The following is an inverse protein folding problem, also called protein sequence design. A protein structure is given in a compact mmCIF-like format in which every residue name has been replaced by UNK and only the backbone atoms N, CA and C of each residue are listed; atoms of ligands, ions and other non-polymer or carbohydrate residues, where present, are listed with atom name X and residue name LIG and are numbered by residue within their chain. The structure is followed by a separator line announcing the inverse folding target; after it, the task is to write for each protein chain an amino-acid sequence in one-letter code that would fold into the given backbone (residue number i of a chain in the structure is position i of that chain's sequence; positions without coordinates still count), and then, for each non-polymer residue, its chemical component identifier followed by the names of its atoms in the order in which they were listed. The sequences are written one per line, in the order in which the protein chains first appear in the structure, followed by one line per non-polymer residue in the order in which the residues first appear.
data_IF_333993907621
#
_entry.id   IF_333993907621
#
_cell.length_a   1.000
_cell.length_b   1.000
_cell.length_c   1.000
_cell.angle_alpha   90.00
_cell.angle_beta   90.00
_cell.angle_gamma   90.00
#
_symmetry.space_group_name_H-M   'P 1'
#
loop_
_entity.id
_entity.type
_entity.pdbx_description
1 polymer ?
#
# COMPACT_ATOMS: atom_id res chain seq x y z
N UNK A 1 20.26 2.71 -28.32
CA UNK A 1 19.98 3.36 -26.77
C UNK A 1 18.67 4.35 -27.13
N UNK A 2 18.47 5.28 -28.06
CA UNK A 2 17.35 5.67 -28.51
C UNK A 2 15.89 5.22 -28.09
N UNK A 3 15.90 3.98 -28.82
CA UNK A 3 14.74 2.54 -28.60
C UNK A 3 14.21 2.72 -27.06
N UNK A 4 15.02 2.23 -26.48
CA UNK A 4 15.23 2.04 -25.22
C UNK A 4 14.37 3.47 -24.25
N UNK A 5 15.12 4.00 -24.39
CA UNK A 5 14.23 5.73 -23.56
C UNK A 5 13.19 5.73 -24.57
N UNK A 6 12.72 5.88 -25.25
CA UNK A 6 11.35 5.71 -26.06
C UNK A 6 10.73 5.19 -25.59
N UNK A 7 10.87 4.06 -25.32
CA UNK A 7 10.27 2.82 -24.91
C UNK A 7 9.79 3.10 -23.01
N UNK A 8 10.55 3.29 -22.00
CA UNK A 8 10.49 3.97 -21.29
C UNK A 8 9.78 4.57 -21.27
N UNK A 9 9.81 5.91 -21.65
CA UNK A 9 9.19 7.63 -21.93
C UNK A 9 7.71 7.38 -22.34
N UNK A 10 7.44 5.99 -23.07
CA UNK A 10 5.93 6.20 -23.36
C UNK A 10 5.23 5.74 -22.20
N UNK A 11 4.22 6.63 -21.76
CA UNK A 11 2.84 6.87 -21.16
C UNK A 11 3.53 6.18 -19.55
N UNK A 12 2.63 5.21 -19.12
CA UNK A 12 2.59 5.19 -17.83
C UNK A 12 3.48 4.00 -17.06
N UNK A 13 4.40 3.79 -18.03
CA UNK A 13 5.45 2.38 -18.15
C UNK A 13 6.18 2.45 -16.47
N UNK A 14 6.87 4.40 -16.43
CA UNK A 14 7.80 4.07 -15.12
C UNK A 14 6.63 4.10 -14.04
N UNK A 15 5.71 4.90 -13.29
CA UNK A 15 5.20 4.83 -12.60
C UNK A 15 4.76 3.31 -12.06
N UNK A 16 4.17 2.38 -13.55
CA UNK A 16 3.94 1.35 -13.23
C UNK A 16 5.18 0.57 -12.37
N UNK A 17 6.18 0.73 -12.91
CA UNK A 17 6.91 -0.56 -12.56
C UNK A 17 7.75 0.67 -11.24
N UNK A 18 8.03 1.50 -11.22
CA UNK A 18 8.00 1.83 -9.55
C UNK A 18 7.53 1.09 -8.52
N UNK A 19 5.87 1.36 -8.86
CA UNK A 19 4.81 0.85 -8.25
C UNK A 19 5.31 -0.66 -7.44
N UNK A 20 4.92 -1.17 -8.69
CA UNK A 20 5.47 -2.72 -8.59
C UNK A 20 6.96 -2.76 -7.51
N UNK A 21 8.28 -2.49 -8.04
CA UNK A 21 9.55 -2.26 -7.16
C UNK A 21 8.89 -2.08 -5.56
N UNK A 22 8.09 -1.04 -5.79
CA UNK A 22 7.72 -0.66 -4.40
C UNK A 22 7.29 -1.09 -3.55
N UNK A 23 6.48 -2.04 -4.02
CA UNK A 23 5.19 -2.49 -3.17
C UNK A 23 5.53 -4.31 -3.06
N UNK A 24 6.54 -4.54 -3.69
CA UNK A 24 7.50 -5.93 -3.19
C UNK A 24 8.55 -5.65 -2.85
N UNK A 25 9.66 -4.65 -2.56
CA UNK A 25 10.32 -4.39 -1.56
C UNK A 25 9.78 -3.58 -0.36
N UNK A 26 8.57 -3.43 -0.23
CA UNK A 26 8.11 -3.25 1.29
C UNK A 26 7.60 -4.55 2.02
N UNK A 27 7.18 -5.58 1.40
CA UNK A 27 7.07 -7.05 1.82
C UNK A 27 8.01 -7.11 2.41
N UNK A 28 9.28 -7.06 2.04
CA UNK A 28 10.94 -7.07 2.66
C UNK A 28 10.53 -6.63 4.36
N UNK A 29 10.59 -5.28 4.29
CA UNK A 29 10.96 -4.41 5.65
C UNK A 29 9.53 -4.90 6.39
N UNK A 30 8.13 -4.91 6.03
CA UNK A 30 7.21 -5.65 6.94
C UNK A 30 7.76 -6.74 7.18
N UNK A 31 8.41 -7.78 6.70
CA UNK A 31 8.57 -9.38 7.16
C UNK A 31 10.02 -8.60 8.53
N UNK A 32 11.03 -7.71 8.09
CA UNK A 32 12.26 -7.79 9.06
C UNK A 32 11.35 -7.25 10.32
N UNK A 33 10.84 -6.55 9.92
CA UNK A 33 9.96 -5.79 11.24
C UNK A 33 9.07 -6.75 12.45
N UNK A 34 8.37 -7.31 11.73
CA UNK A 34 7.38 -8.34 11.96
C UNK A 34 8.64 -9.49 13.03
N UNK A 35 9.56 -9.84 12.20
CA UNK A 35 10.88 -10.52 12.86
C UNK A 35 11.00 -10.39 14.38
N UNK A 36 11.71 -8.76 14.28
CA UNK A 36 12.61 -8.00 15.17
C UNK A 36 11.79 -8.07 16.01
N UNK A 37 9.96 -8.04 16.08
CA UNK A 37 9.08 -7.74 17.19
C UNK A 37 8.87 -8.80 17.75
N UNK A 38 8.74 -10.36 16.87
CA UNK A 38 8.01 -11.25 17.69
C UNK A 38 9.57 -11.90 18.33
N UNK A 39 11.08 -11.98 17.65
CA UNK A 39 11.81 -12.53 18.35
C UNK A 39 11.96 -11.78 19.85
N UNK A 40 11.31 -9.97 20.43
CA UNK A 40 11.39 -9.95 21.59
C UNK A 40 10.13 -10.67 22.73
N UNK A 41 9.61 -11.00 21.90
CA UNK A 41 8.75 -11.78 22.45
C UNK A 41 9.21 -13.33 23.45
N UNK A 42 9.32 -13.65 24.41
CA UNK A 42 9.44 -15.23 24.93
C UNK A 42 9.00 -16.51 24.62
N UNK A 43 9.30 -16.75 24.03
CA UNK A 43 9.06 -18.16 22.86
C UNK A 43 8.48 -18.25 21.34
N UNK A 44 8.74 -16.78 20.59
CA UNK A 44 8.31 -16.61 19.35
C UNK A 44 6.93 -16.64 18.85
N UNK A 45 6.70 -16.77 17.47
CA UNK A 45 5.83 -17.29 16.78
C UNK A 45 5.57 -19.00 16.79
N UNK A 46 7.15 -19.72 16.44
CA UNK A 46 7.00 -20.83 16.13
C UNK A 46 6.91 -22.16 17.54
N UNK A 47 7.40 -21.23 18.37
CA UNK A 47 7.40 -22.15 19.78
C UNK A 47 6.12 -22.24 20.44
N UNK A 48 4.68 -21.47 20.21
CA UNK A 48 3.34 -21.65 20.29
C UNK A 48 2.97 -22.26 19.65
N UNK A 49 2.79 -22.19 18.71
CA UNK A 49 1.90 -23.13 17.57
C UNK A 49 2.57 -24.10 16.74
N UNK A 50 4.11 -24.04 16.89
CA UNK A 50 4.70 -24.98 15.96
C UNK A 50 4.82 -26.74 16.73
N UNK A 51 3.84 -26.16 17.81
CA UNK A 51 3.89 -27.80 18.13
C UNK A 51 3.21 -29.00 18.07
N UNK A 52 3.54 -30.36 18.17
CA UNK A 52 3.00 -31.52 17.22
C UNK A 52 1.93 -31.89 17.13
N UNK A 53 0.80 -31.21 18.38
CA UNK A 53 -0.58 -31.90 18.63
C UNK A 53 -1.59 -31.72 17.02
N UNK A 54 -1.19 -30.80 16.62
CA UNK A 54 -1.88 -30.18 15.49
C UNK A 54 -1.92 -30.89 14.19
N UNK A 55 -0.32 -31.31 13.87
CA UNK A 55 0.05 -31.50 12.19
C UNK A 55 0.27 -30.57 11.61
N UNK A 56 -0.01 -30.73 10.59
CA UNK A 56 -0.30 -29.42 9.04
C UNK A 56 -0.88 -28.15 9.45
N UNK A 57 -2.23 -29.03 9.92
CA UNK A 57 -3.37 -27.77 10.78
C UNK A 57 -3.08 -26.78 11.95
N UNK A 58 -2.09 -27.13 12.68
CA UNK A 58 -1.33 -26.46 13.40
C UNK A 58 -0.12 -25.14 12.70
N UNK A 59 0.46 -25.50 11.39
CA UNK A 59 1.28 -24.95 10.84
C UNK A 59 0.38 -23.83 10.12
N UNK A 60 -0.82 -24.07 9.23
CA UNK A 60 -1.57 -23.44 8.99
C UNK A 60 -2.24 -22.34 9.70
N UNK A 61 -2.32 -22.57 11.16
CA UNK A 61 -3.19 -21.69 11.44
C UNK A 61 -2.57 -20.89 12.39
N UNK A 62 -0.78 -21.16 12.30
CA UNK A 62 0.02 -20.50 12.54
C UNK A 62 0.30 -19.31 11.70
N UNK A 63 0.76 -19.91 10.72
CA UNK A 63 0.98 -18.55 9.16
C UNK A 63 -0.62 -18.03 9.64
N UNK A 64 -1.75 -18.22 9.60
CA UNK A 64 -2.55 -16.91 9.56
C UNK A 64 -2.55 -16.32 10.65
N UNK A 65 -2.44 -16.98 11.73
CA UNK A 65 -2.25 -16.00 12.70
C UNK A 65 -1.29 -15.24 12.28
N UNK A 66 -0.08 -15.45 12.04
CA UNK A 66 1.36 -14.68 11.57
C UNK A 66 0.83 -13.70 10.35
N UNK A 67 -0.19 -13.84 9.42
CA UNK A 67 -0.66 -13.20 8.63
C UNK A 67 -1.11 -11.84 9.17
N UNK A 68 -2.59 -12.36 9.96
CA UNK A 68 -3.25 -11.19 10.58
C UNK A 68 -2.26 -10.08 11.22
N UNK A 69 -1.40 -10.75 11.83
CA UNK A 69 -0.48 -9.85 12.93
C UNK A 69 0.56 -9.22 11.97
N UNK A 70 1.06 -9.58 11.09
CA UNK A 70 1.95 -8.52 9.91
C UNK A 70 0.83 -7.82 9.67
N UNK A 71 -0.05 -8.18 8.61
CA UNK A 71 -1.25 -7.24 8.48
C UNK A 71 -1.60 -6.04 9.47
N UNK A 72 -1.71 -6.07 10.68
CA UNK A 72 -2.35 -5.10 11.74
C UNK A 72 -1.11 -4.27 11.87
N UNK A 73 0.22 -4.91 12.09
CA UNK A 73 1.71 -3.90 11.92
C UNK A 73 2.04 -3.52 10.55
N UNK A 74 1.23 -3.67 9.76
CA UNK A 74 1.69 -2.75 8.31
C UNK A 74 0.01 -1.71 8.54
N UNK A 75 -0.83 -2.29 9.17
CA UNK A 75 -1.84 -0.84 9.23
C UNK A 75 -1.55 -0.04 10.28
N UNK A 76 -1.05 -0.46 11.29
CA UNK A 76 -0.84 0.42 12.30
C UNK A 76 0.48 1.67 11.94
N UNK A 77 1.64 0.51 11.85
CA UNK A 77 3.12 1.35 11.57
C UNK A 77 3.30 2.15 10.41
N UNK A 78 2.40 1.62 9.04
CA UNK A 78 2.62 2.32 7.77
C UNK A 78 1.62 2.95 7.31
N UNK A 79 0.26 2.33 7.14
CA UNK A 79 -1.13 2.96 6.69
C UNK A 79 -1.50 4.03 7.36
N UNK A 80 -1.94 4.00 9.04
CA UNK A 80 -2.15 4.99 9.58
C UNK A 80 -1.44 6.19 9.76
N UNK A 81 0.08 6.58 9.75
CA UNK A 81 1.01 7.80 9.86
C UNK A 81 1.01 8.28 8.09
N UNK A 82 1.13 7.11 7.20
CA UNK A 82 0.80 7.56 6.09
C UNK A 82 -0.34 8.28 5.56
N UNK A 83 -1.64 8.27 6.35
CA UNK A 83 -2.96 8.87 5.76
C UNK A 83 -3.02 9.91 6.66
N UNK A 84 -2.26 10.12 8.15
CA UNK A 84 -1.90 11.39 8.76
C UNK A 84 -1.38 11.94 8.19
N UNK A 85 -0.33 11.48 7.72
CA UNK A 85 1.10 12.59 6.75
C UNK A 85 0.28 12.97 5.62
N UNK A 86 -0.57 12.04 5.02
CA UNK A 86 -1.06 12.65 3.25
C UNK A 86 -2.08 13.61 3.82
N UNK A 87 -2.89 13.68 4.81
CA UNK A 87 -4.19 14.64 5.48
C UNK A 87 -2.92 15.99 5.72
N UNK A 88 -2.28 15.65 6.57
CA UNK A 88 -1.10 17.16 6.59
C UNK A 88 -0.24 17.99 5.29
N UNK A 89 -0.28 16.93 5.27
CA UNK A 89 1.30 17.64 3.73
C UNK A 89 0.51 17.85 2.56
N UNK A 90 -0.59 17.31 1.71
CA UNK A 90 -1.58 17.61 0.73
C UNK A 90 -3.20 17.22 1.24
N UNK A 91 -3.27 17.88 2.37
CA UNK A 91 -4.59 18.10 2.52
C UNK A 91 -5.29 17.90 1.51
N UNK A 92 -6.29 17.54 1.01
CA UNK A 92 -7.32 17.26 0.05
C UNK A 92 -7.39 18.77 -0.76
N UNK A 93 -6.99 19.00 -1.34
CA UNK A 93 -6.95 20.28 -2.38
C UNK A 93 -7.90 19.52 -3.54
N UNK A 94 -9.46 20.29 -3.04
CA UNK A 94 -10.44 20.06 -3.58
C UNK A 94 -10.15 20.08 -4.70
N UNK A 95 -9.99 18.39 -5.64
CA UNK A 95 -9.83 17.89 -6.79
C UNK A 95 -10.41 19.65 -7.86
N UNK A 96 -10.05 20.41 -8.42
CA UNK A 96 -10.25 21.45 -8.84
C UNK A 96 -11.16 21.15 -9.68
N UNK A 97 -12.35 21.95 -9.88
CA UNK A 97 -13.65 21.45 -10.68
C UNK A 97 -13.32 20.98 -11.80
N UNK A 98 -13.97 19.34 -11.90
CA UNK A 98 -13.40 18.08 -12.16
C UNK A 98 -14.00 18.56 -13.82
N UNK A 99 -13.34 17.90 -14.69
CA UNK A 99 -13.24 18.55 -16.20
C UNK A 99 -14.77 18.77 -16.32
N UNK A 100 -15.62 17.26 -16.08
CA UNK A 100 -16.89 17.47 -15.91
C UNK A 100 -17.61 18.52 -15.56
N UNK A 101 -17.52 19.56 -14.13
CA UNK A 101 -17.72 20.54 -13.52
C UNK A 101 -17.40 21.84 -14.78
N UNK A 102 -16.10 21.92 -14.84
CA UNK A 102 -15.50 23.26 -15.73
C UNK A 102 -16.49 23.31 -16.99
N UNK A 103 -16.65 21.84 -17.37
CA UNK A 103 -17.58 21.46 -18.90
C UNK A 103 -18.87 22.03 -18.50
N UNK A 104 -19.80 21.90 -17.48
CA UNK A 104 -21.20 22.01 -17.11
C UNK A 104 -20.89 23.78 -16.86
N UNK A 105 -20.40 24.37 -15.89
CA UNK A 105 -20.02 26.17 -16.02
C UNK A 105 -20.15 26.29 -17.59
N UNK A 106 -19.28 25.79 -18.36
CA UNK A 106 -18.80 26.29 -19.20
C UNK A 106 -19.93 26.26 -20.66
N UNK A 107 -21.06 25.12 -20.70
CA UNK A 107 -22.14 24.81 -21.02
C UNK A 107 -22.88 25.99 -20.33
N UNK A 108 -23.17 26.29 -19.17
CA UNK A 108 -24.05 26.63 -18.89
C UNK A 108 -24.26 28.91 -19.01
N UNK A 109 -22.73 28.98 -19.56
CA UNK A 109 -22.03 30.44 -19.40
C UNK A 109 -22.47 30.70 -20.83
N UNK A 110 -22.38 29.62 -21.75
CA UNK A 110 -22.59 29.98 -23.28
C UNK A 110 -24.24 29.95 -23.12
N UNK A 111 -24.77 28.92 -22.41
CA UNK A 111 -26.62 28.84 -22.73
C UNK A 111 -27.00 30.56 -22.22
N UNK A 112 -26.35 31.17 -21.43
CA UNK A 112 -26.83 32.75 -20.66
C UNK A 112 -26.14 33.48 -21.85
N UNK A 113 -25.47 33.43 -23.11
CA UNK A 113 -25.09 34.12 -23.72
C UNK A 113 -25.50 34.05 -25.03
N UNK A 114 -26.30 32.86 -25.08
CA UNK A 114 -27.66 32.89 -26.58
C UNK A 114 -28.55 33.70 -26.35
#
# INVERSE_FOLDING_TARGET
MSGFKNFILKGNLVEIAVGLIMALSFASVVTAFSAWLTGLLPGGFDDVFGDAKLGDLGFFLNALIAFIIMGAIVYFFVVVPYTKAKEKFFPAEASGPSDTELLTEIRDALRARS
#
